data_IF_064142780006
#
_entry.id   IF_064142780006
#
_cell.length_a   1.000
_cell.length_b   1.000
_cell.length_c   1.000
_cell.angle_alpha   90.00
_cell.angle_beta   90.00
_cell.angle_gamma   90.00
#
_symmetry.space_group_name_H-M   'P 1'
#
loop_
_entity.id
_entity.type
_entity.pdbx_description
1 polymer ?
#
# COMPACT_ATOMS: atom_id res chain seq x y z
N UNK A 1 30.44 -2.61 -19.90
CA UNK A 1 29.06 -2.23 -20.42
C UNK A 1 28.06 -2.73 -19.49
N UNK A 2 28.51 -3.60 -18.75
CA UNK A 2 27.93 -3.93 -17.29
C UNK A 2 27.57 -2.81 -16.63
N UNK A 3 28.41 -1.77 -16.66
CA UNK A 3 28.13 -0.76 -15.12
C UNK A 3 27.40 0.54 -16.02
N UNK A 4 26.67 0.40 -17.24
CA UNK A 4 26.17 1.11 -17.69
C UNK A 4 24.71 0.47 -17.33
N UNK A 5 24.29 -0.60 -17.46
CA UNK A 5 23.07 -1.39 -17.10
C UNK A 5 22.56 -1.37 -15.86
N UNK A 6 23.57 -1.69 -15.14
CA UNK A 6 23.46 -1.39 -13.71
C UNK A 6 22.76 0.30 -13.40
N UNK A 7 23.63 1.15 -13.81
CA UNK A 7 23.06 2.73 -13.77
C UNK A 7 21.42 2.37 -14.18
N UNK A 8 21.52 2.06 -15.36
CA UNK A 8 20.19 2.53 -15.97
C UNK A 8 19.03 2.13 -14.81
N UNK A 9 19.71 0.67 -14.69
CA UNK A 9 18.36 -0.36 -14.01
C UNK A 9 18.01 0.56 -12.71
N UNK A 10 19.18 1.11 -11.94
CA UNK A 10 19.43 1.87 -10.34
C UNK A 10 18.03 3.14 -10.64
N UNK A 11 18.29 3.74 -11.62
CA UNK A 11 18.31 5.47 -11.97
C UNK A 11 16.28 4.79 -11.96
N UNK A 12 16.48 4.30 -13.10
CA UNK A 12 14.65 4.19 -13.29
C UNK A 12 14.17 3.11 -12.61
N UNK A 13 14.41 2.87 -11.33
CA UNK A 13 14.09 2.20 -10.41
C UNK A 13 13.84 2.90 -8.98
N UNK A 14 15.19 4.43 -8.87
CA UNK A 14 14.85 5.49 -8.14
C UNK A 14 13.87 6.13 -8.60
N UNK A 15 14.01 6.57 -9.48
CA UNK A 15 12.36 7.40 -10.41
C UNK A 15 11.55 6.73 -10.21
N UNK A 16 11.42 5.37 -9.88
CA UNK A 16 9.50 4.74 -9.83
C UNK A 16 9.45 4.53 -7.84
N UNK A 17 10.40 4.61 -7.14
CA UNK A 17 10.33 4.56 -5.50
C UNK A 17 10.32 5.94 -5.27
N UNK A 18 10.77 7.17 -5.96
CA UNK A 18 10.17 8.50 -5.67
C UNK A 18 8.94 9.08 -6.05
N UNK A 19 8.36 8.52 -7.20
CA UNK A 19 7.03 8.59 -7.61
C UNK A 19 5.88 7.83 -6.36
N UNK A 20 6.32 6.54 -6.03
CA UNK A 20 5.22 6.08 -5.39
C UNK A 20 5.21 6.74 -4.09
N UNK A 21 6.65 7.55 -3.41
CA UNK A 21 6.29 8.21 -2.44
C UNK A 21 5.93 9.30 -2.50
N UNK A 22 5.49 10.01 -3.72
CA UNK A 22 4.41 10.89 -4.02
C UNK A 22 2.94 10.51 -3.76
N UNK A 23 2.78 9.10 -4.18
CA UNK A 23 1.19 8.50 -4.66
C UNK A 23 1.02 8.28 -2.66
N UNK A 24 2.41 8.07 -1.87
CA UNK A 24 2.10 7.55 -0.80
C UNK A 24 1.52 9.31 0.20
N UNK A 25 1.99 10.13 -0.11
CA UNK A 25 1.68 11.70 0.19
C UNK A 25 0.39 12.28 -0.21
N UNK A 26 0.07 11.75 -1.39
CA UNK A 26 -0.99 12.00 -2.22
C UNK A 26 -2.47 11.13 -1.29
N UNK A 27 -2.19 9.97 -1.19
CA UNK A 27 -3.14 9.34 -0.30
C UNK A 27 -3.03 10.03 1.57
N UNK A 28 -2.00 10.33 1.87
CA UNK A 28 -2.27 10.82 2.90
C UNK A 28 -2.78 12.32 3.61
N UNK A 29 -2.44 13.21 2.17
CA UNK A 29 -3.48 14.59 2.23
C UNK A 29 -4.74 14.18 1.37
N UNK A 30 -5.26 13.83 0.70
CA UNK A 30 -6.31 13.86 0.24
C UNK A 30 -7.28 12.74 0.64
N UNK A 31 -6.89 11.20 1.07
CA UNK A 31 -7.99 11.04 1.78
C UNK A 31 -7.68 10.76 3.77
N UNK A 32 -6.97 10.90 3.89
CA UNK A 32 -6.86 11.29 5.57
C UNK A 32 -6.62 13.00 6.02
N UNK A 33 -6.21 13.89 5.51
CA UNK A 33 -5.97 15.06 6.31
C UNK A 33 -7.39 15.84 5.77
N UNK A 34 -8.21 15.26 4.58
CA UNK A 34 -9.56 16.13 4.02
C UNK A 34 -10.30 15.04 4.85
N UNK A 35 -11.17 16.28 5.60
CA UNK A 35 -12.22 15.26 5.91
C UNK A 35 -13.81 15.91 5.31
N UNK A 36 -14.42 15.72 4.07
CA UNK A 36 -14.41 14.14 3.70
C UNK A 36 -13.53 13.71 2.82
N UNK A 37 -13.08 12.29 2.66
CA UNK A 37 -11.95 11.99 1.60
C UNK A 37 -12.36 12.60 0.56
N UNK A 38 -11.52 13.24 -0.50
CA UNK A 38 -12.11 13.81 -1.68
C UNK A 38 -10.94 12.70 -2.70
N UNK A 39 -10.61 11.78 -2.44
CA UNK A 39 -10.00 10.53 -3.44
C UNK A 39 -11.03 9.61 -2.99
N UNK A 40 -11.41 8.86 -4.19
CA UNK A 40 -11.99 7.87 -4.36
C UNK A 40 -11.25 6.37 -5.07
N UNK A 41 -11.58 5.05 -5.46
CA UNK A 41 -11.47 4.22 -6.32
C UNK A 41 -11.16 4.68 -7.77
N UNK A 42 -12.15 5.88 -8.16
CA UNK A 42 -11.97 6.27 -9.43
C UNK A 42 -11.10 7.20 -9.75
N UNK A 43 -10.91 7.91 -8.93
CA UNK A 43 -9.82 9.15 -8.82
C UNK A 43 -9.16 8.70 -8.50
N UNK A 44 -8.32 7.61 -7.95
CA UNK A 44 -7.19 7.06 -7.57
C UNK A 44 -6.80 6.06 -9.65
N UNK A 45 -7.59 5.32 -9.13
CA UNK A 45 -7.13 4.68 -11.14
C UNK A 45 -7.04 5.77 -12.22
N UNK A 46 -7.85 6.89 -12.34
CA UNK A 46 -7.55 7.55 -13.41
C UNK A 46 -6.45 8.31 -13.11
N UNK A 47 -5.69 8.63 -12.20
CA UNK A 47 -4.66 9.47 -11.79
C UNK A 47 -3.71 8.57 -11.60
N UNK A 48 -3.47 7.10 -11.38
CA UNK A 48 -2.35 6.25 -11.30
C UNK A 48 -2.45 6.13 -13.04
N UNK A 49 -3.16 5.63 -13.48
CA UNK A 49 -3.50 5.21 -15.05
C UNK A 49 -2.62 6.44 -16.25
N UNK A 50 -2.81 7.86 -15.37
CA UNK A 50 -2.48 8.45 -16.36
C UNK A 50 -1.21 9.27 -16.27
N UNK A 51 -0.36 9.00 -14.82
CA UNK A 51 1.11 8.86 -14.07
C UNK A 51 1.96 7.43 -14.62
N UNK A 52 1.03 6.42 -15.27
CA UNK A 52 2.13 5.41 -15.78
C UNK A 52 3.57 5.24 -15.73
N UNK A 53 3.82 6.12 -16.92
CA UNK A 53 5.13 6.57 -17.20
C UNK A 53 6.53 6.86 -16.02
N UNK A 54 5.42 7.38 -14.67
CA UNK A 54 6.85 8.06 -14.28
C UNK A 54 7.01 6.97 -13.37
N UNK A 55 6.73 5.65 -13.76
CA UNK A 55 6.67 3.88 -12.75
C UNK A 55 6.98 2.97 -14.14
N UNK A 56 8.48 3.38 -14.50
CA UNK A 56 8.93 2.75 -15.53
C UNK A 56 8.89 1.09 -15.57
N UNK A 57 9.32 0.66 -13.99
CA UNK A 57 9.74 -0.63 -13.58
C UNK A 57 8.25 -0.93 -12.60
N UNK A 58 7.52 -0.78 -12.51
CA UNK A 58 6.01 -0.58 -11.70
C UNK A 58 5.03 -1.55 -13.11
N UNK A 59 4.25 -2.59 -12.48
CA UNK A 59 3.20 -3.46 -13.32
C UNK A 59 2.74 -2.52 -13.12
N UNK A 60 2.40 -2.05 -11.81
CA UNK A 60 0.73 -1.18 -11.23
C UNK A 60 1.38 -0.65 -9.56
N UNK A 61 0.25 -0.11 -8.98
CA UNK A 61 0.22 0.26 -7.78
C UNK A 61 -1.33 0.28 -7.07
N UNK A 62 -1.09 0.17 -5.70
CA UNK A 62 -2.12 -0.33 -4.78
C UNK A 62 -2.33 0.72 -3.46
N UNK A 63 -2.99 0.55 -3.00
CA UNK A 63 -3.41 0.77 -1.48
C UNK A 63 -3.89 0.48 -0.38
N UNK A 64 -3.10 -0.47 0.08
CA UNK A 64 -3.54 -1.02 1.20
C UNK A 64 -3.93 -0.70 2.97
N UNK A 65 -5.38 -0.53 3.10
CA UNK A 65 -5.34 0.15 4.22
C UNK A 65 -5.27 -0.60 5.39
N UNK A 66 -4.49 -0.25 6.37
CA UNK A 66 -4.77 -0.79 7.61
C UNK A 66 -5.95 -1.20 8.26
N UNK A 67 -6.92 -2.13 8.45
CA UNK A 67 -7.98 -2.33 9.26
C UNK A 67 -7.90 -3.25 10.75
N UNK A 68 -8.57 -2.49 11.71
CA UNK A 68 -8.81 -3.69 12.89
C UNK A 68 -9.72 -4.35 12.71
N UNK A 69 -10.00 -6.06 13.36
CA UNK A 69 -11.05 -6.75 13.35
C UNK A 69 -12.50 -5.95 13.37
N UNK A 70 -12.39 -5.29 14.51
CA UNK A 70 -13.82 -4.24 15.18
C UNK A 70 -14.23 -3.72 13.57
N UNK A 71 -12.95 -2.86 12.44
CA UNK A 71 -13.72 -2.10 11.99
C UNK A 71 -14.01 -2.77 10.25
N UNK A 72 -13.67 -4.56 10.71
CA UNK A 72 -13.78 -5.07 9.23
C UNK A 72 -15.40 -4.99 8.81
N UNK A 73 -16.64 -5.10 9.71
CA UNK A 73 -17.57 -5.21 9.35
C UNK A 73 -18.10 -3.68 8.42
N UNK A 74 -17.94 -2.57 9.30
CA UNK A 74 -18.19 -1.04 8.87
C UNK A 74 -17.16 -1.17 7.47
N UNK A 75 -16.29 -1.18 7.40
CA UNK A 75 -15.38 -1.47 6.10
C UNK A 75 -16.07 -2.48 4.82
N UNK A 76 -16.49 -3.27 5.06
CA UNK A 76 -17.28 -4.49 3.70
C UNK A 76 -18.59 -4.39 3.82
N UNK A 77 -18.94 -3.31 4.80
CA UNK A 77 -20.43 -2.72 4.07
C UNK A 77 -20.33 -1.41 3.45
N UNK A 78 -19.05 -0.53 3.58
CA UNK A 78 -19.06 0.41 2.65
C UNK A 78 -18.43 0.24 0.93
N UNK A 79 -17.76 -0.65 1.18
CA UNK A 79 -16.72 -1.24 -0.05
C UNK A 79 -18.00 -2.23 -0.75
N UNK A 80 -18.79 -2.20 -0.38
CA UNK A 80 -19.68 -3.52 -0.52
C UNK A 80 -19.01 -4.93 -0.87
N UNK A 81 -18.76 -5.50 -0.24
CA UNK A 81 -17.41 -6.85 -0.35
C UNK A 81 -17.13 -7.49 0.78
N UNK A 82 -16.26 -8.51 0.72
CA UNK A 82 -15.52 -9.13 1.75
C UNK A 82 -14.33 -8.92 1.40
N UNK A 83 -13.14 -8.89 2.83
CA UNK A 83 -11.95 -9.06 2.46
C UNK A 83 -11.58 -10.43 2.37
N UNK A 84 -10.87 -11.15 1.48
CA UNK A 84 -10.50 -12.05 0.83
C UNK A 84 -8.67 -12.27 0.88
N UNK A 85 -8.42 -13.33 1.08
CA UNK A 85 -7.27 -13.78 1.27
C UNK A 85 -6.47 -14.07 -0.04
N UNK A 86 -4.93 -13.87 -0.53
CA UNK A 86 -4.48 -13.89 -1.33
C UNK A 86 -4.82 -15.44 -2.48
N UNK A 87 -5.15 -16.37 -1.89
CA UNK A 87 -5.91 -17.29 -2.47
C UNK A 87 -7.52 -17.24 -3.13
N UNK A 88 -7.93 -15.74 -2.87
CA UNK A 88 -9.17 -14.88 -3.10
C UNK A 88 -10.30 -16.06 -2.12
N UNK A 89 -10.06 -16.31 -1.19
CA UNK A 89 -11.01 -16.90 -0.32
C UNK A 89 -11.62 -15.80 0.63
N UNK A 90 -12.66 -16.31 1.28
CA UNK A 90 -12.81 -15.20 2.69
C UNK A 90 -12.15 -14.65 3.63
N UNK A 91 -11.72 -14.14 4.33
CA UNK A 91 -10.52 -14.05 4.70
C UNK A 91 -10.72 -14.70 6.25
N UNK A 92 -10.43 -15.27 7.32
CA UNK A 92 -10.37 -15.71 8.70
C UNK A 92 -10.29 -14.84 9.31
N UNK A 93 -10.80 -14.66 10.72
CA UNK A 93 -10.48 -14.26 12.17
C UNK A 93 -8.83 -13.63 12.39
N UNK A 94 -8.09 -12.30 12.37
CA UNK A 94 -7.19 -12.01 12.16
C UNK A 94 -7.19 -10.90 13.36
N UNK A 95 -6.47 -10.45 14.16
CA UNK A 95 -6.16 -9.06 14.53
C UNK A 95 -6.52 -7.83 13.72
N UNK A 96 -5.73 -7.78 12.92
CA UNK A 96 -5.62 -6.78 11.36
C UNK A 96 -5.72 -7.25 10.46
N UNK A 97 -5.86 -6.27 9.10
CA UNK A 97 -6.02 -7.16 7.83
C UNK A 97 -5.56 -5.77 7.19
N UNK A 98 -4.78 -5.79 5.68
CA UNK A 98 -4.36 -4.53 4.97
C UNK A 98 -4.93 -5.08 3.95
N UNK A 99 -6.61 -4.70 3.60
CA UNK A 99 -7.27 -4.84 2.32
C UNK A 99 -6.94 -3.88 1.07
N UNK A 100 -6.86 -4.13 0.08
CA UNK A 100 -6.60 -3.18 -0.76
C UNK A 100 -7.74 -2.49 -1.26
N UNK A 101 -8.11 -1.12 -0.79
CA UNK A 101 -9.19 0.28 -0.87
C UNK A 101 -8.84 0.88 -2.34
N UNK A 102 -7.73 1.05 -2.62
CA UNK A 102 -7.89 1.82 -3.96
C UNK A 102 -6.51 0.71 -4.67
N UNK A 103 -6.57 0.75 -6.27
CA UNK A 103 -5.85 -0.43 -7.14
C UNK A 103 -5.72 0.70 -8.23
N UNK A 104 -4.56 0.61 -9.04
CA UNK A 104 -4.93 1.05 -10.78
C UNK A 104 -5.30 -0.02 -11.27
N UNK A 105 -5.93 0.32 -12.26
CA UNK A 105 -6.56 -1.08 -13.11
C UNK A 105 -5.80 -1.80 -13.53
N UNK A 106 -4.51 -1.78 -13.93
CA UNK A 106 -3.70 -3.57 -14.02
C UNK A 106 -3.39 -3.85 -12.95
N UNK A 107 -3.85 -3.83 -11.98
CA UNK A 107 -3.93 -4.33 -10.81
C UNK A 107 -5.33 -4.91 -9.78
N UNK A 108 -6.50 -4.21 -10.76
CA UNK A 108 -7.90 -4.21 -10.55
C UNK A 108 -8.14 -5.30 -9.57
N UNK A 109 -7.30 -6.45 -9.92
CA UNK A 109 -7.42 -7.79 -8.98
C UNK A 109 -7.45 -7.74 -7.58
N UNK A 110 -6.56 -6.87 -7.48
CA UNK A 110 -6.07 -7.18 -5.45
C UNK A 110 -7.17 -6.37 -4.85
N UNK A 111 -8.27 -5.76 -4.92
CA UNK A 111 -9.26 -5.18 -4.44
C UNK A 111 -9.47 -5.62 -3.98
N UNK A 112 -10.18 -5.40 -2.36
CA UNK A 112 -10.34 -6.43 -0.99
C UNK A 112 -9.79 -7.31 -0.65
N UNK A 113 -8.11 -7.75 -1.30
CA UNK A 113 -7.15 -9.07 -1.22
C UNK A 113 -6.75 -8.31 -0.11
N UNK A 114 -6.74 -8.89 0.80
CA UNK A 114 -6.04 -9.09 2.21
C UNK A 114 -3.93 -8.92 2.09
N UNK A 115 -3.46 -8.06 1.78
CA UNK A 115 -1.91 -7.84 1.65
C UNK A 115 -1.25 -8.43 2.75
N UNK A 116 -1.94 -8.94 4.12
CA UNK A 116 -1.17 -9.69 5.19
C UNK A 116 -1.73 -10.84 4.98
N UNK A 117 -2.30 -11.45 4.22
CA UNK A 117 -2.51 -13.42 4.00
C UNK A 117 -1.03 -13.96 3.38
N UNK A 118 -0.82 -12.81 2.64
CA UNK A 118 0.73 -13.22 2.12
C UNK A 118 2.06 -12.73 2.31
N UNK A 119 2.45 -14.36 3.17
CA UNK A 119 3.92 -13.71 3.72
C UNK A 119 4.93 -12.87 3.78
N UNK A 120 5.37 -12.99 2.49
CA UNK A 120 6.42 -11.87 1.77
C UNK A 120 5.77 -10.41 1.93
N UNK A 121 4.35 -10.32 1.55
CA UNK A 121 4.10 -8.95 1.75
C UNK A 121 3.54 -8.90 2.75
N UNK A 122 3.78 -9.52 3.90
CA UNK A 122 3.08 -9.53 5.37
C UNK A 122 4.11 -8.92 6.01
N UNK A 123 5.30 -9.27 5.53
CA UNK A 123 6.95 -9.37 6.11
C UNK A 123 7.04 -8.01 5.66
N UNK A 124 6.85 -7.61 4.48
CA UNK A 124 7.33 -6.09 4.19
C UNK A 124 6.31 -4.94 4.97
N UNK A 125 5.16 -5.23 4.82
CA UNK A 125 4.33 -4.48 5.49
C UNK A 125 5.00 -4.22 6.76
N UNK A 126 4.98 -5.12 7.65
CA UNK A 126 5.27 -4.90 8.97
C UNK A 126 6.76 -4.27 9.16
N UNK A 127 7.87 -4.19 8.34
CA UNK A 127 8.87 -3.74 8.12
C UNK A 127 8.70 -2.24 7.46
N UNK A 128 7.81 -2.09 6.76
CA UNK A 128 7.67 -0.75 6.10
C UNK A 128 7.15 0.04 7.35
N UNK A 129 6.58 -0.21 7.89
CA UNK A 129 5.32 0.40 9.11
C UNK A 129 6.47 1.31 9.96
N UNK A 130 7.35 0.40 10.84
CA UNK A 130 7.99 1.61 11.98
C UNK A 130 9.51 1.93 11.69
N UNK A 131 9.80 1.65 10.26
CA UNK A 131 10.53 2.55 9.73
C UNK A 131 10.23 3.88 8.89
N UNK A 132 9.13 4.08 8.54
CA UNK A 132 9.08 5.06 7.78
C UNK A 132 9.65 5.42 6.59
N UNK A 133 10.00 4.30 5.86
CA UNK A 133 10.84 4.50 4.75
C UNK A 133 10.24 3.29 3.91
N UNK A 134 10.51 3.10 2.56
CA UNK A 134 10.42 2.32 1.86
C UNK A 134 10.96 0.51 2.01
N UNK A 135 10.50 -0.30 1.62
CA UNK A 135 11.16 -1.88 1.74
C UNK A 135 10.82 -2.83 0.92
N UNK A 136 11.63 -3.39 0.42
CA UNK A 136 11.85 -4.62 -0.40
C UNK A 136 11.68 -5.83 -0.19
N UNK A 137 10.74 -6.38 -0.52
CA UNK A 137 10.53 -7.98 -0.83
C UNK A 137 11.65 -8.66 -1.71
N UNK A 138 12.03 -9.78 -0.96
CA UNK A 138 13.16 -11.13 -1.72
C UNK A 138 12.37 -10.79 -3.37
N UNK A 139 12.52 -11.47 -3.93
CA UNK A 139 12.22 -12.38 -5.34
C UNK A 139 11.23 -13.53 -5.05
N UNK A 140 9.85 -12.80 -5.40
CA UNK A 140 8.63 -13.98 -5.58
C UNK A 140 8.25 -13.83 -6.65
N UNK A 141 6.95 -14.83 -7.16
CA UNK A 141 5.94 -15.10 -7.96
C UNK A 141 4.64 -14.01 -8.00
N UNK A 142 4.58 -12.82 -8.32
CA UNK A 142 3.54 -11.98 -7.77
C UNK A 142 2.35 -12.75 -8.52
N UNK A 143 1.36 -12.67 -7.44
CA UNK A 143 0.19 -12.73 -8.23
C UNK A 143 -0.56 -12.25 -9.23
N UNK A 144 -1.48 -13.19 -10.07
CA UNK A 144 -1.96 -12.52 -11.22
C UNK A 144 -0.73 -12.85 -12.26
N UNK A 145 0.12 -12.50 -13.02
CA UNK A 145 1.10 -12.62 -13.91
C UNK A 145 1.57 -14.10 -13.42
N UNK A 146 2.38 -14.32 -12.40
CA UNK A 146 3.14 -15.51 -12.07
C UNK A 146 4.72 -15.30 -12.36
N UNK A 147 4.98 -13.61 -13.07
CA UNK A 147 6.00 -13.22 -13.11
C UNK A 147 6.98 -13.11 -11.75
N UNK A 148 8.74 -13.29 -12.04
CA UNK A 148 9.34 -13.01 -11.11
C UNK A 148 9.69 -11.44 -10.82
N UNK A 149 9.52 -10.98 -9.30
CA UNK A 149 9.37 -9.87 -9.31
C UNK A 149 9.38 -9.37 -7.98
N UNK A 150 9.60 -7.93 -7.34
CA UNK A 150 9.90 -7.80 -5.79
C UNK A 150 8.90 -6.48 -5.49
N UNK A 151 7.66 -6.74 -4.39
CA UNK A 151 7.03 -5.53 -4.36
C UNK A 151 7.96 -4.49 -3.53
N UNK A 152 7.38 -3.25 -4.02
CA UNK A 152 8.06 -1.82 -2.85
C UNK A 152 6.81 -1.62 -2.31
N UNK A 153 6.68 -1.49 -1.05
CA UNK A 153 6.17 -0.73 -0.24
C UNK A 153 6.11 0.10 0.92
N UNK A 154 5.54 0.93 0.92
CA UNK A 154 5.72 2.68 1.46
C UNK A 154 4.69 2.54 2.44
N UNK A 155 4.90 2.82 3.81
CA UNK A 155 4.08 3.14 5.14
C UNK A 155 3.09 4.51 5.04
N UNK A 156 2.63 4.49 4.54
CA UNK A 156 1.04 5.82 5.04
C UNK A 156 0.98 6.02 6.36
N UNK A 157 0.64 7.19 6.93
CA UNK A 157 0.75 7.34 8.04
C UNK A 157 -0.70 8.49 8.05
N UNK A 158 -1.72 7.98 9.25
CA UNK A 158 -2.94 8.96 9.36
C UNK A 158 -2.14 10.59 10.21
N UNK A 159 -2.99 11.58 9.88
CA UNK A 159 -2.23 12.70 9.86
C UNK A 159 -1.73 13.24 11.47
N UNK A 160 -0.51 14.08 11.04
CA UNK A 160 0.26 14.81 12.02
C UNK A 160 0.90 13.68 12.82
N UNK A 161 1.92 13.19 12.48
CA UNK A 161 2.91 12.44 12.95
C UNK A 161 4.08 13.62 13.56
N UNK A 162 4.47 13.20 14.83
CA UNK A 162 5.15 14.45 15.11
C UNK A 162 6.95 14.07 14.41
N UNK A 163 7.27 15.48 14.27
CA UNK A 163 8.78 15.34 13.12
C UNK A 163 9.57 13.92 13.62
N UNK A 164 9.69 13.80 14.77
CA UNK A 164 10.83 12.45 15.52
C UNK A 164 10.25 11.48 16.08
N UNK A 165 8.56 11.08 15.49
CA UNK A 165 7.89 10.01 16.10
C UNK A 165 8.49 8.62 16.15
N UNK A 166 8.71 8.09 17.36
CA UNK A 166 9.18 6.76 18.05
C UNK A 166 8.39 5.52 17.13
N UNK A 167 8.98 4.50 17.03
CA UNK A 167 8.40 3.55 15.98
C UNK A 167 7.27 3.22 16.82
N UNK A 168 6.90 3.35 17.82
CA UNK A 168 5.52 3.05 18.86
C UNK A 168 4.77 4.01 17.93
N UNK A 169 4.68 5.67 18.07
CA UNK A 169 3.73 6.38 17.57
C UNK A 169 4.03 6.57 15.98
N UNK A 170 4.93 5.39 15.29
CA UNK A 170 4.43 5.22 13.85
C UNK A 170 3.60 4.09 14.05
N UNK A 171 3.65 3.48 14.41
CA UNK A 171 3.13 2.06 14.46
C UNK A 171 1.07 2.43 14.71
N UNK A 172 1.29 3.09 15.77
CA UNK A 172 0.31 3.83 16.03
C UNK A 172 -0.77 5.11 15.33
N UNK A 173 0.05 5.67 14.79
CA UNK A 173 -0.19 6.58 13.17
C UNK A 173 -1.09 5.88 12.23
N UNK A 174 -0.63 4.44 11.95
CA UNK A 174 -1.03 3.49 10.59
C UNK A 174 -1.93 3.46 11.15
N UNK A 175 -2.84 3.00 12.23
CA UNK A 175 -3.63 2.93 12.87
C UNK A 175 -4.72 3.96 13.81
N UNK A 176 -5.08 4.70 13.34
CA UNK A 176 -6.45 5.49 13.68
C UNK A 176 -6.91 5.29 15.21
N UNK A 177 -5.79 5.89 16.27
CA UNK A 177 -6.00 6.17 17.71
C UNK A 177 -5.20 6.83 18.50
N UNK A 178 -5.37 8.31 17.80
CA UNK A 178 -5.16 9.33 19.22
C UNK A 178 -5.92 9.16 20.10
N UNK A 179 -5.93 7.94 21.38
CA UNK A 179 -6.30 8.24 22.46
C UNK A 179 -6.36 9.95 22.74
N UNK A 180 -8.05 10.76 23.08
CA UNK A 180 -7.94 11.55 23.45
C UNK A 180 -7.08 11.69 24.90
N UNK A 181 -6.58 12.72 25.23
CA UNK A 181 -6.69 13.80 26.49
C UNK A 181 -7.48 14.72 25.99
#
# INVERSE_FOLDING_TARGET
>A
MCDQRARMLQDQFRVSVNHVHALGVLVSTFHYYTNPSVIDQETFAEYTARTAFERPLLSGVAYAQRVMNYEREDLQRQHDGTIRTMTKEPSPFHDEYAPVIFAQETVSYLKLVDMMSGEEDKENILRARPTGKYVLTSPFKLLGSNHLGVVLTFPVYKSKLPPNASVQERIAAIAGKWNKN
#
